data_IF_406177928399
#
_entry.id   IF_406177928399
#
_cell.length_a   1.000
_cell.length_b   1.000
_cell.length_c   1.000
_cell.angle_alpha   90.00
_cell.angle_beta   90.00
_cell.angle_gamma   90.00
#
_symmetry.space_group_name_H-M   'P 1'
#
loop_
_entity.id
_entity.type
_entity.pdbx_description
1 polymer ?
#
# COMPACT_ATOMS: atom_id res chain seq x y z
N UNK A 1 -25.64 25.16 -11.42
CA UNK A 1 -24.22 24.85 -11.87
C UNK A 1 -24.76 23.53 -12.28
N UNK A 2 -24.81 23.30 -13.50
CA UNK A 2 -24.81 22.08 -14.50
C UNK A 2 -23.22 22.15 -14.51
N UNK A 3 -22.75 20.74 -14.44
CA UNK A 3 -21.92 20.08 -14.47
C UNK A 3 -21.70 19.25 -15.56
N UNK A 4 -21.10 19.35 -16.59
CA UNK A 4 -21.17 18.83 -18.08
C UNK A 4 -20.54 17.44 -18.13
N UNK A 5 -20.87 16.16 -18.00
CA UNK A 5 -20.62 14.77 -17.84
C UNK A 5 -19.29 14.77 -18.39
N UNK A 6 -18.03 14.26 -17.94
CA UNK A 6 -16.81 14.35 -18.27
C UNK A 6 -16.58 13.17 -19.39
N UNK A 7 -16.19 13.37 -20.43
CA UNK A 7 -16.36 12.39 -21.88
C UNK A 7 -14.99 11.43 -21.66
N UNK A 8 -15.38 10.21 -22.01
CA UNK A 8 -14.69 8.67 -21.42
C UNK A 8 -13.10 8.75 -20.96
N UNK A 9 -12.03 9.86 -21.47
CA UNK A 9 -10.90 10.06 -21.74
C UNK A 9 -10.45 10.83 -20.44
N UNK A 10 -11.47 12.18 -20.05
CA UNK A 10 -11.50 12.68 -19.03
C UNK A 10 -11.57 12.11 -17.76
N UNK A 11 -12.66 11.30 -17.69
CA UNK A 11 -12.94 10.10 -16.50
C UNK A 11 -11.52 9.53 -16.36
N UNK A 12 -11.10 8.63 -17.09
CA UNK A 12 -10.16 7.90 -16.98
C UNK A 12 -8.95 8.51 -16.49
N UNK A 13 -8.63 9.74 -17.19
CA UNK A 13 -7.39 10.49 -16.44
C UNK A 13 -7.99 10.80 -15.11
N UNK A 14 -8.93 11.08 -14.90
CA UNK A 14 -9.78 11.75 -13.37
C UNK A 14 -9.60 10.09 -12.53
N UNK A 15 -9.66 9.25 -13.05
CA UNK A 15 -9.53 7.79 -12.41
C UNK A 15 -7.82 7.22 -12.24
N UNK A 16 -6.85 8.15 -12.99
CA UNK A 16 -5.40 7.80 -12.96
C UNK A 16 -5.12 8.58 -11.69
N UNK A 17 -5.27 9.99 -11.79
CA UNK A 17 -4.91 10.87 -10.86
C UNK A 17 -5.17 10.72 -9.43
N UNK A 18 -6.62 10.27 -9.50
CA UNK A 18 -7.01 9.90 -7.88
C UNK A 18 -6.37 8.50 -7.73
N UNK A 19 -6.12 7.27 -8.51
CA UNK A 19 -4.73 6.67 -8.33
C UNK A 19 -3.56 6.72 -7.80
N UNK A 20 -2.90 7.70 -8.53
CA UNK A 20 -1.54 8.22 -8.01
C UNK A 20 -1.65 8.96 -6.98
N UNK A 21 -3.10 9.58 -6.54
CA UNK A 21 -2.91 10.39 -5.43
C UNK A 21 -2.82 9.44 -4.58
N UNK A 22 -3.95 8.37 -4.18
CA UNK A 22 -4.10 7.36 -3.32
C UNK A 22 -3.01 6.38 -2.91
N UNK A 23 -2.38 5.97 -3.89
CA UNK A 23 -1.35 4.88 -4.15
C UNK A 23 0.08 5.18 -4.17
N UNK A 24 0.38 6.51 -4.74
CA UNK A 24 1.60 6.91 -5.22
C UNK A 24 1.81 6.05 -6.58
N UNK A 25 1.66 4.83 -6.81
CA UNK A 25 1.93 4.25 -7.83
C UNK A 25 0.63 3.41 -8.22
N UNK A 26 0.33 3.54 -9.53
CA UNK A 26 -0.13 2.73 -10.51
C UNK A 26 0.53 1.17 -10.84
N UNK A 27 -0.55 0.17 -10.41
CA UNK A 27 0.18 -0.94 -10.88
C UNK A 27 -1.25 -2.29 -11.15
N UNK A 28 -0.80 -3.12 -11.39
CA UNK A 28 -2.17 -4.20 -12.13
C UNK A 28 -2.91 -4.37 -10.73
N UNK A 29 -2.54 -4.86 -9.44
CA UNK A 29 -3.39 -4.87 -8.30
C UNK A 29 -3.79 -3.76 -7.83
N UNK A 30 -3.69 -2.33 -7.89
CA UNK A 30 -4.08 -1.48 -7.83
C UNK A 30 -5.59 -1.11 -8.54
N UNK A 31 -4.98 -1.22 -9.93
CA UNK A 31 -6.17 -1.41 -11.00
C UNK A 31 -7.24 -2.01 -10.30
N UNK A 32 -7.31 -3.39 -10.13
CA UNK A 32 -8.11 -4.35 -9.98
C UNK A 32 -8.88 -4.25 -8.83
N UNK A 33 -8.35 -3.52 -7.52
CA UNK A 33 -8.50 -3.11 -6.19
C UNK A 33 -9.93 -1.95 -6.22
N UNK A 34 -9.50 -0.86 -7.62
CA UNK A 34 -10.53 -0.06 -7.59
C UNK A 34 -11.30 -0.05 -9.06
N UNK A 35 -11.46 -1.64 -9.24
CA UNK A 35 -12.69 -2.13 -9.97
C UNK A 35 -12.71 -1.06 -11.61
N UNK A 36 -11.50 -0.64 -12.04
CA UNK A 36 -11.54 0.21 -12.93
C UNK A 36 -12.02 -0.63 -14.34
N UNK A 37 -12.99 0.36 -15.00
CA UNK A 37 -13.62 -0.07 -16.36
C UNK A 37 -12.37 -0.40 -17.39
N UNK A 38 -12.43 -1.37 -17.95
CA UNK A 38 -11.64 -1.81 -18.86
C UNK A 38 -10.19 -2.17 -18.52
N UNK A 39 -10.43 -2.40 -16.96
CA UNK A 39 -8.77 -3.04 -16.30
C UNK A 39 -7.64 -2.54 -16.43
N UNK A 40 -6.39 -3.25 -16.44
CA UNK A 40 -5.06 -2.99 -16.14
C UNK A 40 -5.01 -2.61 -18.41
N UNK A 41 -5.05 -3.45 -19.25
CA UNK A 41 -5.29 -2.80 -20.11
C UNK A 41 -5.24 -1.18 -20.80
N UNK A 42 -6.51 -0.60 -20.15
CA UNK A 42 -7.02 0.21 -20.46
C UNK A 42 -5.69 1.65 -20.00
N UNK A 43 -5.96 1.12 -18.13
CA UNK A 43 -5.21 2.38 -17.67
C UNK A 43 -3.91 2.05 -17.96
N UNK A 44 -3.19 1.56 -18.50
CA UNK A 44 -1.75 1.00 -19.23
C UNK A 44 -1.58 2.07 -20.22
N UNK A 45 -2.56 1.41 -21.32
CA UNK A 45 -2.77 2.67 -22.24
C UNK A 45 -2.59 4.03 -21.75
N UNK A 46 -3.19 4.47 -21.06
CA UNK A 46 -3.28 5.84 -20.60
C UNK A 46 -1.89 6.09 -20.23
N UNK A 47 -1.73 5.50 -19.21
CA UNK A 47 -0.09 5.31 -18.47
C UNK A 47 0.76 5.66 -19.65
N UNK A 48 0.83 5.14 -20.52
CA UNK A 48 1.64 5.17 -21.57
C UNK A 48 1.58 6.48 -22.10
N UNK A 49 0.66 7.05 -22.54
CA UNK A 49 0.37 8.61 -22.93
C UNK A 49 0.68 9.51 -22.06
N UNK A 50 0.58 9.29 -20.81
CA UNK A 50 1.32 10.07 -19.60
C UNK A 50 2.93 9.52 -19.82
N UNK A 51 3.20 8.62 -19.35
CA UNK A 51 4.87 8.64 -19.61
C UNK A 51 5.25 9.38 -20.86
N UNK A 52 4.99 9.07 -21.77
CA UNK A 52 5.59 9.72 -23.25
C UNK A 52 5.42 11.26 -23.08
N UNK A 53 4.24 12.15 -22.25
CA UNK A 53 4.66 13.11 -21.91
C UNK A 53 5.27 13.83 -20.66
N UNK A 54 5.76 12.82 -20.20
CA UNK A 54 6.81 13.00 -19.07
C UNK A 54 6.15 13.06 -17.67
N UNK A 55 4.76 13.32 -17.31
CA UNK A 55 4.23 13.11 -16.19
C UNK A 55 4.70 12.25 -15.29
N UNK A 56 5.33 10.73 -15.44
CA UNK A 56 5.10 9.67 -14.98
C UNK A 56 5.93 9.02 -15.72
N UNK A 57 6.65 7.75 -14.79
CA UNK A 57 7.61 7.10 -15.29
C UNK A 57 7.23 5.78 -14.88
N UNK A 58 7.18 4.56 -15.57
CA UNK A 58 7.17 3.22 -15.89
C UNK A 58 8.50 2.65 -14.94
N UNK A 59 8.56 1.28 -14.11
CA UNK A 59 9.26 0.94 -13.59
C UNK A 59 9.02 -0.18 -12.55
N UNK A 60 9.90 -0.80 -11.98
CA UNK A 60 9.64 -1.37 -10.79
C UNK A 60 10.18 -0.67 -9.57
N UNK A 61 8.84 -0.19 -8.67
CA UNK A 61 9.43 0.33 -7.37
C UNK A 61 9.27 -0.44 -6.02
N UNK A 62 8.07 -1.33 -6.53
CA UNK A 62 7.90 -1.77 -4.92
C UNK A 62 7.50 -3.22 -5.20
N UNK A 63 8.42 -4.34 -4.42
CA UNK A 63 8.23 -5.39 -4.78
C UNK A 63 6.84 -6.21 -4.65
N UNK A 64 6.67 -7.04 -4.87
CA UNK A 64 4.92 -7.39 -4.95
C UNK A 64 3.63 -6.82 -5.67
N UNK A 65 3.71 -5.50 -5.81
CA UNK A 65 2.92 -5.34 -6.72
C UNK A 65 2.64 -5.26 -8.49
N UNK A 66 3.85 -6.11 -8.71
CA UNK A 66 3.59 -7.08 -10.24
C UNK A 66 4.93 -6.19 -10.93
N UNK A 67 4.90 -6.50 -12.09
CA UNK A 67 6.13 -5.84 -12.99
C UNK A 67 5.92 -4.64 -13.22
N UNK A 68 5.23 -4.17 -14.18
CA UNK A 68 4.61 -3.03 -14.86
C UNK A 68 3.99 -2.10 -13.23
N UNK A 69 4.66 -0.63 -13.23
CA UNK A 69 4.65 0.02 -12.29
C UNK A 69 4.21 1.19 -13.11
N UNK A 70 3.67 2.25 -12.82
CA UNK A 70 4.05 4.04 -12.84
C UNK A 70 3.99 4.54 -11.98
N UNK A 71 4.33 5.76 -11.63
CA UNK A 71 4.74 6.70 -10.82
C UNK A 71 5.03 7.79 -11.15
N UNK A 72 4.52 9.49 -10.16
CA UNK A 72 5.28 10.59 -10.57
C UNK A 72 6.36 10.53 -9.89
N UNK A 73 7.59 11.37 -10.78
CA UNK A 73 8.69 11.58 -10.26
C UNK A 73 9.28 11.42 -8.81
N UNK A 74 8.25 12.50 -7.87
CA UNK A 74 8.65 13.02 -6.66
C UNK A 74 8.18 11.67 -6.10
N UNK A 75 7.28 10.95 -6.23
CA UNK A 75 6.93 9.78 -5.54
C UNK A 75 7.62 8.44 -5.85
N UNK A 76 8.84 8.37 -7.42
CA UNK A 76 9.77 7.55 -7.00
C UNK A 76 11.23 7.88 -6.17
N UNK A 77 11.21 9.55 -5.99
CA UNK A 77 12.81 9.60 -5.36
C UNK A 77 12.13 9.55 -3.81
N UNK A 78 10.81 9.70 -3.31
CA UNK A 78 10.37 9.45 -1.88
C UNK A 78 10.70 8.08 -1.24
N UNK A 79 10.19 7.07 -2.73
CA UNK A 79 10.53 5.95 -2.40
C UNK A 79 12.06 5.21 -2.48
N UNK A 80 12.72 5.98 -3.03
CA UNK A 80 14.37 6.01 -2.91
C UNK A 80 14.66 6.16 -1.58
N UNK A 81 14.39 7.61 -1.32
CA UNK A 81 14.93 7.42 0.19
C UNK A 81 14.45 7.31 1.16
N UNK A 82 13.54 6.39 1.41
CA UNK A 82 12.64 5.29 2.30
C UNK A 82 13.26 4.19 2.14
N UNK A 83 13.72 3.30 0.82
CA UNK A 83 14.77 2.68 0.51
C UNK A 83 16.21 2.77 1.23
N UNK A 84 16.93 3.88 0.67
CA UNK A 84 18.03 4.08 2.05
C UNK A 84 18.11 4.34 3.02
N UNK A 85 17.08 4.92 3.92
CA UNK A 85 16.68 5.05 4.81
C UNK A 85 16.62 3.98 5.90
N UNK A 86 15.50 2.52 5.02
CA UNK A 86 15.76 0.93 5.41
C UNK A 86 16.91 0.43 6.19
N UNK A 87 18.00 0.70 5.55
CA UNK A 87 19.25 0.32 6.22
C UNK A 87 19.89 1.29 7.21
N UNK A 88 19.06 2.51 7.29
CA UNK A 88 19.52 2.97 8.96
C UNK A 88 18.83 2.45 9.70
N UNK A 89 19.59 2.54 11.41
CA UNK A 89 18.13 1.74 12.78
C UNK A 89 17.69 3.17 12.79
N UNK A 90 16.11 3.27 11.65
CA UNK A 90 15.02 4.43 12.16
C UNK A 90 13.97 3.49 13.38
N UNK A 91 14.20 4.16 14.04
CA UNK A 91 12.81 3.31 14.99
C UNK A 91 11.45 4.07 14.66
N UNK A 92 10.72 3.39 13.85
CA UNK A 92 9.14 3.92 13.37
C UNK A 92 8.04 3.30 14.40
N UNK A 93 7.27 4.59 14.53
CA UNK A 93 6.44 4.44 15.75
C UNK A 93 5.31 3.73 15.40
N UNK A 94 4.91 2.25 15.75
CA UNK A 94 4.65 1.48 15.38
C UNK A 94 2.62 1.81 15.32
N UNK A 95 1.87 1.99 14.18
CA UNK A 95 0.40 2.29 14.11
C UNK A 95 -0.72 1.30 13.48
N UNK A 96 -1.46 0.82 14.12
CA UNK A 96 -2.40 0.00 14.03
C UNK A 96 -4.03 0.41 13.34
N UNK A 97 -4.18 -0.24 12.52
CA UNK A 97 -5.02 0.35 11.32
C UNK A 97 -6.20 -0.83 11.50
N UNK A 98 -7.44 -0.56 11.02
CA UNK A 98 -8.31 -1.31 10.26
C UNK A 98 -7.75 -2.51 9.59
N UNK A 99 -8.19 -3.52 9.66
CA UNK A 99 -7.58 -4.21 8.22
C UNK A 99 -8.59 -3.85 7.13
N UNK A 100 -9.79 -3.23 6.85
CA UNK A 100 -10.48 -2.82 5.66
C UNK A 100 -10.02 -0.95 5.81
N UNK A 101 -9.05 -0.88 6.49
CA UNK A 101 -8.47 0.98 6.38
C UNK A 101 -7.64 0.88 4.62
N UNK A 102 -8.27 2.01 4.12
CA UNK A 102 -7.79 2.15 2.95
C UNK A 102 -5.84 2.64 3.08
N UNK A 103 -5.36 2.64 4.02
CA UNK A 103 -3.64 2.78 4.32
C UNK A 103 -2.92 1.59 4.13
N UNK A 104 -4.07 0.32 4.91
CA UNK A 104 -3.62 -0.70 5.01
C UNK A 104 -3.38 -1.10 3.07
N UNK A 105 -2.48 -1.79 2.83
CA UNK A 105 -2.37 -1.99 2.09
C UNK A 105 -2.13 -4.18 1.79
N UNK A 106 -1.87 -4.95 2.72
CA UNK A 106 -1.84 -5.84 3.04
C UNK A 106 -3.31 -6.46 2.76
N UNK A 107 -3.16 -7.43 2.51
CA UNK A 107 -4.12 -8.49 1.68
C UNK A 107 -5.28 -7.74 0.46
N UNK A 108 -4.78 -6.68 0.23
CA UNK A 108 -5.88 -5.88 -0.73
C UNK A 108 -4.51 -5.74 -2.14
N UNK A 109 -3.06 -4.86 -1.75
CA UNK A 109 -2.36 -4.81 -2.82
C UNK A 109 -1.26 -5.53 -3.19
N UNK A 110 -0.58 -5.69 -1.46
CA UNK A 110 0.52 -6.44 -1.38
C UNK A 110 -0.30 -8.32 -0.79
N UNK A 111 0.48 -9.18 -0.96
CA UNK A 111 -0.11 -10.54 -0.68
C UNK A 111 0.34 -10.48 0.87
N UNK A 112 -0.39 -11.17 2.33
CA UNK A 112 0.20 -11.09 3.48
C UNK A 112 1.34 -11.97 4.04
N UNK A 113 1.47 -10.90 4.18
CA UNK A 113 3.68 -11.79 4.48
C UNK A 113 3.88 -13.13 4.98
N UNK A 114 4.25 -13.96 4.96
CA UNK A 114 4.65 -15.00 5.46
C UNK A 114 4.55 -15.13 6.77
N UNK A 115 4.47 -16.79 7.25
CA UNK A 115 3.96 -16.17 8.89
C UNK A 115 4.11 -17.56 9.39
N UNK A 116 4.12 -17.98 10.99
CA UNK A 116 4.39 -19.23 11.12
C UNK A 116 2.69 -19.51 12.03
N UNK A 117 1.89 -18.46 11.77
CA UNK A 117 0.86 -18.81 12.50
C UNK A 117 -0.17 -19.32 12.07
N UNK A 118 -1.40 -20.88 12.09
CA UNK A 118 -2.08 -21.39 10.94
C UNK A 118 -3.12 -20.09 11.00
N UNK A 119 -3.38 -18.97 11.73
CA UNK A 119 -4.73 -18.37 11.01
C UNK A 119 -4.25 -17.20 9.95
N UNK A 120 -4.61 -18.22 8.93
CA UNK A 120 -4.93 -17.00 7.74
C UNK A 120 -5.17 -15.28 8.21
N UNK A 121 -4.60 -14.53 7.57
CA UNK A 121 -4.98 -12.94 7.59
C UNK A 121 -6.17 -12.95 6.72
N UNK A 122 -7.54 -11.77 6.75
CA UNK A 122 -8.32 -11.61 6.32
C UNK A 122 -8.69 -10.22 6.51
N UNK A 123 -9.40 -9.41 5.23
CA UNK A 123 -9.91 -8.20 5.43
C UNK A 123 -11.15 -7.77 5.88
N UNK A 124 -11.18 -8.52 7.23
CA UNK A 124 -12.71 -8.35 7.84
C UNK A 124 -12.92 -7.20 8.97
N UNK A 125 -13.81 -7.36 8.74
CA UNK A 125 -14.32 -5.78 9.55
C UNK A 125 -14.25 -6.38 11.54
N UNK A 126 -13.61 -5.25 11.57
CA UNK A 126 -13.26 -5.67 12.94
C UNK A 126 -11.97 -6.46 13.28
N UNK A 127 -10.96 -6.55 12.63
CA UNK A 127 -9.95 -7.20 12.82
C UNK A 127 -8.83 -5.58 12.37
N UNK A 128 -7.25 -6.01 12.92
CA UNK A 128 -7.05 -4.96 12.95
C UNK A 128 -5.01 -5.62 12.65
N UNK A 129 -4.63 -4.41 11.90
CA UNK A 129 -3.18 -5.01 11.77
C UNK A 129 -2.12 -3.67 12.32
N UNK A 130 -0.92 -4.44 12.81
CA UNK A 130 0.28 -3.40 13.40
C UNK A 130 1.55 -3.43 11.71
N UNK A 131 1.38 -1.72 11.76
CA UNK A 131 2.64 -1.51 10.71
C UNK A 131 3.33 -0.87 11.05
N UNK A 132 4.36 -0.82 11.01
CA UNK A 132 5.53 -0.40 11.41
C UNK A 132 6.79 0.22 10.22
N UNK A 133 7.47 1.03 9.77
CA UNK A 133 8.26 1.06 8.52
C UNK A 133 7.32 0.08 7.76
N UNK A 134 6.87 0.34 7.57
CA UNK A 134 6.31 -0.46 5.97
C UNK A 134 6.18 -1.80 5.83
N UNK A 135 6.58 -2.51 7.39
CA UNK A 135 6.28 -3.85 7.48
C UNK A 135 5.27 -4.20 8.27
N UNK A 136 4.19 -5.17 8.37
CA UNK A 136 3.35 -5.64 9.11
C UNK A 136 3.87 -6.19 10.17
N UNK A 137 3.52 -6.03 11.33
CA UNK A 137 4.33 -6.57 12.69
C UNK A 137 3.15 -7.66 13.29
N UNK A 138 1.67 -7.46 13.17
CA UNK A 138 0.51 -8.25 13.54
C UNK A 138 -0.51 -8.32 13.28
N UNK A 139 -1.25 -9.28 13.23
CA UNK A 139 -2.64 -9.11 12.42
C UNK A 139 -3.70 -10.05 13.52
N UNK A 140 -4.22 -9.40 14.29
CA UNK A 140 -5.29 -9.39 15.13
C UNK A 140 -6.77 -9.58 14.35
N UNK A 141 -7.45 -10.76 14.95
CA UNK A 141 -8.37 -11.33 14.13
C UNK A 141 -10.23 -10.90 14.79
N UNK A 142 -10.98 -10.44 14.50
CA UNK A 142 -11.84 -9.72 14.84
C UNK A 142 -12.57 -9.99 16.52
N UNK A 143 -12.57 -9.64 17.46
CA UNK A 143 -12.90 -9.91 18.82
C UNK A 143 -11.51 -10.29 19.52
N UNK A 144 -10.34 -9.74 18.80
CA UNK A 144 -9.50 -10.14 19.94
C UNK A 144 -8.42 -11.38 20.21
N UNK A 145 -9.55 -12.51 20.00
CA UNK A 145 -9.35 -13.83 20.77
C UNK A 145 -8.30 -14.63 19.90
N UNK A 146 -7.79 -14.23 18.64
CA UNK A 146 -6.85 -14.55 17.74
C UNK A 146 -5.94 -13.82 17.37
N UNK A 147 -4.79 -14.36 17.10
CA UNK A 147 -3.29 -12.90 16.66
C UNK A 147 -2.62 -13.57 16.36
N UNK A 148 -2.03 -12.95 15.15
CA UNK A 148 -0.64 -13.55 14.05
C UNK A 148 0.10 -12.67 14.43
N UNK A 149 1.63 -13.41 14.72
CA UNK A 149 3.08 -12.37 14.34
C UNK A 149 2.97 -12.54 13.14
N UNK A 150 3.39 -11.01 12.66
CA UNK A 150 3.96 -11.65 10.65
C UNK A 150 5.33 -10.71 10.39
N UNK A 151 6.04 -10.69 11.64
CA UNK A 151 7.34 -9.93 11.20
C UNK A 151 8.46 -11.13 11.73
N UNK A 152 8.96 -11.83 10.56
CA UNK A 152 9.91 -12.80 11.01
C UNK A 152 11.49 -13.04 12.24
N UNK A 153 11.10 -14.16 12.74
CA UNK A 153 11.92 -14.39 14.21
C UNK A 153 12.71 -13.08 14.96
N UNK A 154 12.05 -11.83 15.09
CA UNK A 154 12.44 -11.35 16.05
C UNK A 154 11.19 -10.88 17.42
N UNK A 155 11.53 -11.64 18.22
CA UNK A 155 10.45 -11.50 19.26
C UNK A 155 9.39 -10.16 19.73
N UNK A 156 8.33 -10.32 19.06
CA UNK A 156 7.15 -9.42 19.63
C UNK A 156 7.02 -9.28 21.33
N UNK A 157 7.97 -8.76 21.94
CA UNK A 157 7.41 -8.99 23.19
C UNK A 157 6.27 -7.87 23.81
N UNK A 158 5.30 -8.44 24.46
CA UNK A 158 3.48 -7.14 24.58
C UNK A 158 4.63 -6.15 24.98
N UNK A 159 4.37 -4.80 24.35
CA UNK A 159 4.34 -3.92 25.07
C UNK A 159 3.24 -3.42 25.89
N UNK A 160 3.05 -3.26 27.29
CA UNK A 160 2.60 -2.58 28.63
C UNK A 160 1.89 -1.24 27.64
N UNK A 161 0.71 -1.21 27.64
CA UNK A 161 0.40 0.27 27.82
C UNK A 161 -0.07 0.85 26.38
N UNK A 162 -0.87 0.12 26.04
CA UNK A 162 -1.75 0.51 23.98
C UNK A 162 -2.87 1.91 24.91
N UNK A 163 -2.40 3.11 24.16
CA UNK A 163 -3.23 4.34 24.29
C UNK A 163 -4.50 4.10 23.07
N UNK A 164 -5.24 4.61 23.40
CA UNK A 164 -6.25 4.74 22.28
C UNK A 164 -6.09 5.37 21.44
N UNK A 165 -5.53 5.35 20.38
CA UNK A 165 -5.22 6.08 19.27
C UNK A 165 -6.32 6.65 18.59
N UNK A 166 -5.86 8.38 18.72
CA UNK A 166 -6.45 8.90 17.74
C UNK A 166 -6.41 8.84 16.34
N UNK A 167 -6.98 8.90 15.36
CA UNK A 167 -6.99 8.41 14.09
C UNK A 167 -6.86 9.13 12.71
N UNK A 168 -6.05 10.25 12.91
CA UNK A 168 -5.74 11.43 11.98
C UNK A 168 -4.48 11.59 10.97
N UNK A 169 -3.69 10.17 11.14
CA UNK A 169 -2.57 10.82 10.63
C UNK A 169 -1.99 9.27 9.67
N UNK A 170 -2.44 8.53 8.94
CA UNK A 170 -2.38 7.41 8.61
C UNK A 170 -1.80 6.86 7.03
N UNK A 171 -2.43 7.89 6.01
CA UNK A 171 -3.08 7.88 4.87
C UNK A 171 -1.29 8.04 3.86
N UNK A 172 0.32 8.31 4.21
CA UNK A 172 0.94 8.26 3.29
C UNK A 172 2.06 7.49 3.12
N UNK A 173 1.94 6.21 4.01
CA UNK A 173 3.88 5.73 4.09
C UNK A 173 3.75 4.19 3.69
N UNK A 174 3.08 3.62 3.09
CA UNK A 174 3.12 1.90 3.13
C UNK A 174 3.43 1.30 1.83
N UNK A 175 3.96 1.93 1.26
CA UNK A 175 4.55 1.15 -0.33
C UNK A 175 5.99 1.26 -0.27
N UNK A 176 6.44 1.97 0.68
CA UNK A 176 7.97 1.98 0.27
C UNK A 176 9.35 1.12 0.41
N UNK A 177 9.10 -0.39 1.55
CA UNK A 177 9.30 -0.91 2.18
C UNK A 177 10.01 -2.24 2.02
N UNK A 178 9.47 -2.49 0.27
CA UNK A 178 9.59 -3.63 -0.23
C UNK A 178 10.92 -3.96 -0.80
N UNK A 179 11.79 -2.43 -1.11
CA UNK A 179 12.83 -2.86 -2.29
C UNK A 179 14.07 -3.76 -2.05
N UNK A 180 14.18 -4.35 -0.93
CA UNK A 180 15.38 -5.09 -0.63
C UNK A 180 15.18 -6.95 0.49
N UNK A 181 15.24 -7.96 -0.49
CA UNK A 181 15.39 -8.69 -0.18
C UNK A 181 15.63 -9.99 -0.98
N UNK A 182 16.74 -10.20 -1.33
CA UNK A 182 17.70 -11.08 -2.16
C UNK A 182 18.53 -11.43 -1.51
N UNK A 183 18.68 -12.62 -0.70
CA UNK A 183 19.68 -13.73 0.02
C UNK A 183 18.84 -14.83 0.15
#
# INVERSE_FOLDING_TARGET
MQVEPLNDTERMLALAENMLDRYGIISRQAVIAENIPGGFPSMQTLCRSMEDSGRIMRGRFVEGLGGAQFAERLTIDRLRDLATQTTQTRHYTPVALSANDPANAWGNLLPWPAHPATLIPTRRAGALVVVSGGKLLLYLAQGGKKNAGLAGKRGITRPRGFPRADYRTASRTTAALYANRSE
#
